data_IF_810432993369
#
_entry.id   IF_810432993369
#
_cell.length_a   1.000
_cell.length_b   1.000
_cell.length_c   1.000
_cell.angle_alpha   90.00
_cell.angle_beta   90.00
_cell.angle_gamma   90.00
#
_symmetry.space_group_name_H-M   'P 1'
#
loop_
_entity.id
_entity.type
_entity.pdbx_description
1 polymer ?
#
# COMPACT_ATOMS: atom_id res chain seq x y z
N UNK A 1 -22.79 -30.05 12.55
CA UNK A 1 -22.46 -30.38 11.44
C UNK A 1 -20.30 -30.82 11.35
N UNK A 2 -20.03 -32.11 11.18
CA UNK A 2 -19.00 -32.46 11.00
C UNK A 2 -18.40 -32.40 9.74
N UNK A 3 -17.20 -31.76 9.47
CA UNK A 3 -16.25 -31.79 8.15
C UNK A 3 -14.80 -31.94 8.44
N UNK A 4 -14.54 -32.31 7.22
CA UNK A 4 -13.10 -32.88 7.37
C UNK A 4 -12.39 -31.67 7.54
N UNK A 5 -12.48 -30.70 7.32
CA UNK A 5 -11.68 -29.39 7.15
C UNK A 5 -12.41 -27.92 7.39
N UNK A 6 -12.26 -27.76 9.27
CA UNK A 6 -12.96 -26.22 8.94
C UNK A 6 -12.40 -25.36 8.37
N UNK A 7 -11.50 -25.19 8.29
CA UNK A 7 -10.70 -23.98 6.87
C UNK A 7 -11.19 -23.90 5.85
N UNK A 8 -11.62 -25.08 4.92
CA UNK A 8 -11.92 -25.04 3.85
C UNK A 8 -13.76 -25.34 4.01
N UNK A 9 -14.46 -25.24 5.21
CA UNK A 9 -15.88 -25.15 5.16
C UNK A 9 -16.15 -24.06 5.14
N UNK A 10 -15.44 -23.04 6.12
CA UNK A 10 -15.71 -21.74 6.14
C UNK A 10 -15.50 -20.88 5.07
N UNK A 11 -14.71 -21.14 3.92
CA UNK A 11 -14.32 -20.29 2.76
C UNK A 11 -15.60 -21.02 1.80
N UNK A 12 -15.56 -22.25 1.77
CA UNK A 12 -17.22 -22.60 0.97
C UNK A 12 -18.46 -21.74 1.67
N UNK A 13 -18.87 -21.41 3.08
CA UNK A 13 -19.55 -20.73 3.41
C UNK A 13 -19.65 -19.19 3.03
N UNK A 14 -18.66 -19.14 2.96
CA UNK A 14 -17.91 -17.51 2.71
C UNK A 14 -18.30 -17.42 0.74
N UNK A 15 -17.89 -18.05 0.30
CA UNK A 15 -18.22 -17.99 -1.17
C UNK A 15 -19.75 -18.55 -1.62
N UNK A 16 -20.51 -19.29 -0.77
CA UNK A 16 -21.70 -19.31 -1.08
C UNK A 16 -22.47 -17.83 -0.37
N UNK A 17 -21.77 -17.33 1.30
CA UNK A 17 -23.11 -16.29 1.47
C UNK A 17 -22.65 -15.36 0.19
N UNK A 18 -21.68 -15.56 -0.40
CA UNK A 18 -21.08 -13.84 -1.31
C UNK A 18 -22.36 -14.03 -2.10
N UNK A 19 -22.27 -15.08 -2.43
CA UNK A 19 -23.28 -15.25 -3.74
C UNK A 19 -25.12 -15.05 -3.39
N UNK A 20 -25.20 -14.65 -2.17
CA UNK A 20 -26.64 -14.10 -1.52
C UNK A 20 -26.90 -12.44 -1.66
N UNK A 21 -25.62 -12.05 -1.57
CA UNK A 21 -25.29 -10.42 -1.12
C UNK A 21 -25.42 -9.65 -2.34
N UNK A 22 -26.47 -9.09 -2.91
CA UNK A 22 -26.17 -8.02 -3.85
C UNK A 22 -25.48 -6.53 -4.25
N UNK A 23 -24.66 -6.38 -3.22
CA UNK A 23 -23.55 -5.53 -2.88
C UNK A 23 -22.31 -5.43 -3.98
N UNK A 24 -22.01 -4.72 -4.40
CA UNK A 24 -20.95 -4.38 -5.35
C UNK A 24 -19.10 -4.58 -4.64
N UNK A 25 -18.14 -5.34 -5.13
CA UNK A 25 -17.07 -5.81 -4.65
C UNK A 25 -16.01 -5.19 -5.68
N UNK A 26 -15.19 -4.69 -4.43
CA UNK A 26 -13.70 -3.86 -4.87
C UNK A 26 -12.85 -5.00 -4.41
N UNK A 27 -12.38 -5.57 -4.97
CA UNK A 27 -10.87 -6.76 -4.93
C UNK A 27 -9.79 -5.42 -5.33
N UNK A 28 -8.79 -5.74 -3.96
CA UNK A 28 -7.77 -4.85 -3.91
C UNK A 28 -6.51 -5.84 -3.75
N UNK A 29 -5.33 -6.18 -4.64
CA UNK A 29 -3.89 -6.55 -4.23
C UNK A 29 -3.03 -5.43 -4.72
N UNK A 30 -1.90 -6.34 -4.38
CA UNK A 30 -0.39 -5.42 -5.43
C UNK A 30 0.67 -6.26 -4.14
N UNK A 31 1.89 -5.82 -4.40
CA UNK A 31 3.20 -5.81 -3.61
C UNK A 31 3.47 -5.20 -2.35
N UNK A 32 2.82 -3.85 -2.87
CA UNK A 32 2.79 -2.39 -1.96
C UNK A 32 1.62 -1.56 -1.56
N UNK A 33 1.54 -0.81 -0.83
CA UNK A 33 -0.35 0.16 -1.08
C UNK A 33 -1.27 -0.89 -0.88
N UNK A 34 -1.44 -1.86 -0.43
CA UNK A 34 -2.99 -2.34 -0.88
C UNK A 34 -3.78 -1.65 -0.05
N UNK A 35 -3.04 -1.75 1.95
CA UNK A 35 -4.22 -1.34 2.70
C UNK A 35 -4.30 0.34 2.71
N UNK A 36 -3.69 1.05 1.92
CA UNK A 36 -3.57 2.60 2.28
C UNK A 36 -4.37 3.02 1.18
N UNK A 37 -4.54 2.08 -0.28
CA UNK A 37 -5.37 2.22 -1.18
C UNK A 37 -6.82 1.71 -1.48
N UNK A 38 -6.93 0.70 -0.11
CA UNK A 38 -8.02 0.15 0.28
C UNK A 38 -8.87 1.18 0.83
N UNK A 39 -8.13 2.42 1.76
CA UNK A 39 -8.49 2.93 2.94
C UNK A 39 -8.85 4.23 2.11
N UNK A 40 -8.08 4.69 0.96
CA UNK A 40 -8.31 5.77 0.22
C UNK A 40 -9.80 4.97 -0.66
N UNK A 41 -9.86 3.99 -1.60
CA UNK A 41 -11.13 4.06 -1.98
C UNK A 41 -12.18 3.94 -1.12
N UNK A 42 -12.48 3.46 0.46
CA UNK A 42 -13.54 3.52 0.96
C UNK A 42 -13.73 4.59 1.61
N UNK A 43 -12.92 5.95 1.23
CA UNK A 43 -12.89 7.48 1.99
C UNK A 43 -14.18 8.01 0.67
N UNK A 44 -13.43 7.66 -0.53
CA UNK A 44 -14.35 7.73 -1.66
C UNK A 44 -15.59 7.58 -1.83
N UNK A 45 -15.30 5.94 -1.77
CA UNK A 45 -16.68 5.68 -1.91
C UNK A 45 -17.97 5.81 -0.78
N UNK A 46 -17.38 5.75 0.66
CA UNK A 46 -18.34 6.05 1.41
C UNK A 46 -19.39 7.90 1.61
N UNK A 47 -18.77 8.62 0.38
CA UNK A 47 -18.95 9.96 0.29
C UNK A 47 -20.90 10.04 -0.90
N UNK A 48 -21.10 8.55 -0.83
CA UNK A 48 -22.86 7.89 -1.31
C UNK A 48 -22.56 6.60 -0.92
N UNK A 49 -22.15 5.92 -0.98
CA UNK A 49 -22.06 4.54 -0.70
C UNK A 49 -21.88 4.40 1.49
N UNK A 50 -22.85 2.95 1.69
CA UNK A 50 -22.72 2.17 2.70
C UNK A 50 -21.65 1.16 2.62
N UNK A 51 -20.14 1.36 3.05
CA UNK A 51 -19.50 1.13 2.36
C UNK A 51 -19.11 -0.26 4.05
N UNK A 52 -18.09 -1.09 3.72
CA UNK A 52 -17.66 -2.52 4.16
C UNK A 52 -16.22 -2.52 3.62
N UNK A 53 -14.94 -2.48 4.78
CA UNK A 53 -13.67 -2.90 4.06
C UNK A 53 -13.34 -3.66 4.96
N UNK A 54 -12.00 -4.21 4.65
CA UNK A 54 -11.16 -5.45 5.40
C UNK A 54 -10.76 -4.53 6.77
N UNK A 55 -10.89 -5.19 7.40
CA UNK A 55 -9.88 -4.32 9.22
C UNK A 55 -8.97 -5.14 9.17
N UNK A 56 -8.21 -4.39 9.45
CA UNK A 56 -6.28 -5.03 9.91
C UNK A 56 -5.52 -5.83 8.59
N UNK A 57 -5.35 -6.98 8.64
CA UNK A 57 -5.04 -7.87 8.05
C UNK A 57 -5.74 -8.66 7.90
N UNK A 58 -6.86 -8.69 7.78
CA UNK A 58 -8.01 -9.67 7.27
C UNK A 58 -8.22 -10.09 5.99
N UNK A 59 -7.22 -10.01 4.93
CA UNK A 59 -6.75 -9.99 3.54
C UNK A 59 -6.21 -11.75 3.21
N UNK A 60 -6.01 -12.55 3.95
CA UNK A 60 -5.75 -13.84 3.67
C UNK A 60 -6.84 -15.19 3.52
N UNK A 61 -6.74 -16.50 3.77
CA UNK A 61 -7.67 -17.47 3.28
C UNK A 61 -8.73 -17.62 4.83
N UNK A 62 -8.01 -16.97 5.89
CA UNK A 62 -9.07 -17.00 6.84
C UNK A 62 -9.62 -15.70 7.03
N UNK A 63 -8.72 -14.52 6.84
CA UNK A 63 -9.23 -13.21 7.17
C UNK A 63 -10.42 -12.85 5.78
N UNK A 64 -10.47 -12.94 4.99
CA UNK A 64 -11.23 -13.23 3.95
C UNK A 64 -12.66 -13.40 4.39
N UNK A 65 -12.58 -14.74 4.87
CA UNK A 65 -14.11 -15.17 4.63
C UNK A 65 -14.91 -14.22 6.23
N UNK A 66 -14.10 -14.33 7.23
CA UNK A 66 -14.04 -13.19 8.33
C UNK A 66 -14.93 -11.92 8.04
N UNK A 67 -14.24 -11.57 6.82
CA UNK A 67 -14.72 -10.19 6.36
C UNK A 67 -16.01 -10.59 5.50
N UNK A 68 -16.15 -11.27 4.71
CA UNK A 68 -17.17 -11.62 3.53
C UNK A 68 -18.39 -11.56 5.10
N UNK A 69 -18.20 -12.27 6.16
CA UNK A 69 -19.39 -12.51 6.77
C UNK A 69 -19.96 -11.95 7.91
N UNK A 70 -19.25 -10.02 7.78
CA UNK A 70 -19.30 -8.74 7.95
C UNK A 70 -20.50 -8.27 7.19
N UNK A 71 -20.45 -8.91 5.75
CA UNK A 71 -21.12 -8.22 4.93
C UNK A 71 -23.05 -7.94 5.60
N UNK A 72 -23.38 -7.08 5.35
CA UNK A 72 -24.88 -7.02 5.48
C UNK A 72 -25.58 -6.51 4.74
N UNK A 73 -27.69 -7.09 4.31
CA UNK A 73 -28.11 -6.16 3.25
C UNK A 73 -27.91 -4.73 3.39
N UNK A 74 -27.48 -3.95 4.18
CA UNK A 74 -27.41 -2.48 4.69
C UNK A 74 -25.94 -2.29 3.33
N UNK A 75 -24.97 -2.70 3.58
CA UNK A 75 -23.69 -2.63 3.01
C UNK A 75 -24.16 -2.59 1.40
N UNK A 76 -23.69 -1.35 0.34
CA UNK A 76 -24.12 -1.40 -1.06
C UNK A 76 -22.67 -1.41 -1.65
N UNK A 77 -21.28 -1.47 -1.01
CA UNK A 77 -20.11 -1.86 -1.55
C UNK A 77 -19.00 -2.53 -0.75
N UNK A 78 -18.41 -3.30 -0.81
CA UNK A 78 -17.19 -4.02 -0.03
C UNK A 78 -16.06 -3.94 -0.65
N UNK A 79 -14.80 -2.80 -0.02
CA UNK A 79 -13.64 -3.24 -0.68
C UNK A 79 -12.92 -4.24 0.03
N UNK A 80 -12.56 -5.14 -0.14
CA UNK A 80 -11.95 -6.38 0.18
C UNK A 80 -10.53 -6.14 -0.36
N UNK A 81 -9.34 -6.14 0.75
CA UNK A 81 -8.15 -6.27 0.46
C UNK A 81 -7.69 -8.17 0.10
N UNK A 82 -6.91 -8.53 -0.54
CA UNK A 82 -6.14 -9.74 -0.93
C UNK A 82 -5.15 -9.64 -0.95
N UNK A 83 -4.69 -10.21 0.11
CA UNK A 83 -2.75 -10.68 0.42
C UNK A 83 -2.47 -11.85 0.14
N UNK A 84 -1.31 -12.12 -0.70
CA UNK A 84 -0.57 -13.55 -0.82
C UNK A 84 0.42 -13.84 -0.70
N UNK A 85 1.05 -14.93 -0.84
CA UNK A 85 1.89 -15.42 -0.28
C UNK A 85 2.73 -16.18 -1.60
N UNK A 86 1.94 -16.98 -2.27
CA UNK A 86 2.03 -17.81 -2.65
C UNK A 86 0.90 -18.07 -3.87
N UNK A 87 1.25 -19.19 -5.14
CA UNK A 87 0.58 -19.49 -6.13
C UNK A 87 -0.92 -20.01 -6.00
N UNK A 88 -1.97 -19.81 -6.38
CA UNK A 88 -3.10 -20.28 -6.36
C UNK A 88 -3.60 -19.27 -4.83
N UNK A 89 -3.55 -19.00 -4.29
CA UNK A 89 -4.00 -18.47 -2.83
C UNK A 89 -4.84 -17.16 -3.71
N UNK A 90 -4.10 -16.46 -4.55
CA UNK A 90 -5.13 -15.38 -5.09
C UNK A 90 -6.49 -16.05 -5.97
N UNK A 91 -6.30 -16.70 -6.60
CA UNK A 91 -7.07 -17.70 -7.14
C UNK A 91 -8.89 -18.15 -5.64
N UNK A 92 -8.21 -18.69 -5.33
CA UNK A 92 -8.69 -19.02 -3.49
C UNK A 92 -9.29 -18.17 -3.00
N UNK A 93 -8.85 -16.57 -2.93
CA UNK A 93 -9.48 -15.46 -2.28
C UNK A 93 -10.58 -14.94 -3.31
N UNK A 94 -9.94 -14.82 -4.20
CA UNK A 94 -11.01 -14.16 -5.55
C UNK A 94 -12.16 -14.58 -5.74
N UNK A 95 -12.28 -16.73 -5.75
CA UNK A 95 -13.42 -16.96 -6.05
C UNK A 95 -14.37 -16.68 -4.69
N UNK A 96 -13.82 -16.71 -3.57
CA UNK A 96 -14.68 -16.36 -2.48
C UNK A 96 -15.35 -14.86 -2.87
N UNK A 97 -14.45 -14.02 -2.90
CA UNK A 97 -14.86 -12.39 -3.24
C UNK A 97 -15.66 -12.21 -4.41
N UNK A 98 -15.24 -12.89 -5.24
CA UNK A 98 -16.41 -13.10 -6.85
C UNK A 98 -15.96 -10.84 -6.54
N UNK A 99 -14.97 -10.69 -7.45
CA UNK A 99 -14.67 -8.88 -7.02
C UNK A 99 -15.44 -8.16 -9.20
N UNK A 100 -16.08 -7.04 -8.76
CA UNK A 100 -17.27 -6.28 -9.66
C UNK A 100 -15.85 -5.33 -10.33
N UNK A 101 -14.70 -5.18 -9.69
CA UNK A 101 -13.69 -4.32 -9.48
C UNK A 101 -12.72 -5.10 -9.33
N UNK A 102 -11.65 -5.11 -9.85
CA UNK A 102 -10.23 -5.31 -9.66
C UNK A 102 -9.24 -4.40 -9.76
N UNK A 103 -8.58 -4.17 -8.80
CA UNK A 103 -7.38 -3.05 -8.50
C UNK A 103 -6.07 -4.02 -7.71
N UNK A 104 -4.93 -3.54 -8.75
CA UNK A 104 -3.50 -4.47 -8.51
C UNK A 104 -2.87 -3.09 -8.28
N UNK A 105 -2.19 -2.38 -7.39
CA UNK A 105 -1.23 -1.37 -6.80
C UNK A 105 -0.17 -1.27 -7.78
N UNK A 106 0.41 -2.10 -7.69
CA UNK A 106 2.03 -2.56 -8.02
C UNK A 106 2.14 -3.96 -7.95
N UNK A 107 3.26 -4.46 -8.42
CA UNK A 107 4.15 -6.00 -9.02
C UNK A 107 5.71 -5.36 -8.23
N UNK A 108 6.24 -5.52 -7.32
CA UNK A 108 7.33 -5.38 -6.76
C UNK A 108 8.10 -6.39 -6.07
N UNK A 109 8.78 -6.25 -5.23
CA UNK A 109 9.68 -7.57 -4.84
C UNK A 109 9.16 -7.81 -2.98
N UNK A 110 8.25 -8.38 -3.77
CA UNK A 110 7.77 -9.14 -2.25
C UNK A 110 7.29 -10.68 -2.43
N UNK A 111 7.52 -11.58 -1.17
CA UNK A 111 7.42 -13.08 -1.41
C UNK A 111 7.88 -13.47 -2.40
N UNK A 112 9.46 -12.98 -3.20
CA UNK A 112 10.09 -13.67 -3.56
C UNK A 112 10.79 -15.25 -3.30
N UNK A 113 10.80 -15.18 -2.27
CA UNK A 113 11.00 -16.46 -1.62
C UNK A 113 10.27 -17.94 -2.33
N UNK A 114 8.65 -17.69 -2.72
CA UNK A 114 7.58 -18.79 -3.21
C UNK A 114 7.65 -18.20 -4.39
N UNK A 115 7.08 -16.95 -4.47
CA UNK A 115 6.83 -16.45 -6.33
C UNK A 115 7.97 -16.49 -7.04
N UNK A 116 9.38 -16.76 -7.05
CA UNK A 116 11.24 -16.57 -7.46
C UNK A 116 11.34 -15.49 -8.37
N UNK A 117 10.28 -14.74 -9.07
CA UNK A 117 9.97 -13.35 -9.90
C UNK A 117 9.46 -12.53 -9.97
N UNK A 118 9.41 -11.40 -10.05
CA UNK A 118 8.47 -10.28 -10.40
C UNK A 118 6.91 -10.71 -11.17
N UNK A 119 7.60 -11.33 -12.56
CA UNK A 119 6.79 -12.22 -13.68
C UNK A 119 5.83 -13.45 -12.67
N UNK A 120 6.62 -14.08 -11.76
CA UNK A 120 5.66 -14.48 -10.70
C UNK A 120 4.96 -14.05 -9.71
N UNK A 121 5.19 -12.57 -9.32
CA UNK A 121 4.07 -11.76 -8.54
C UNK A 121 3.19 -11.59 -9.76
N UNK A 122 3.39 -11.18 -11.03
CA UNK A 122 2.53 -10.77 -12.03
C UNK A 122 1.55 -11.92 -12.17
N UNK A 123 1.94 -12.78 -12.01
CA UNK A 123 1.11 -14.27 -12.78
C UNK A 123 0.06 -14.70 -10.97
N UNK A 124 0.71 -14.47 -10.01
CA UNK A 124 -0.05 -15.03 -8.93
C UNK A 124 -1.14 -13.59 -8.83
N UNK A 125 -1.33 -12.47 -8.63
CA UNK A 125 -1.66 -11.48 -8.56
C UNK A 125 -2.48 -11.59 -9.94
N UNK A 126 -2.35 -11.64 -10.60
CA UNK A 126 -3.26 -11.01 -11.86
C UNK A 126 -4.62 -12.85 -11.65
N UNK A 127 -4.50 -14.10 -11.04
CA UNK A 127 -5.41 -15.28 -10.67
C UNK A 127 -6.74 -14.22 -10.35
N UNK A 128 -6.68 -12.96 -9.67
CA UNK A 128 -7.90 -12.47 -9.43
C UNK A 128 -8.74 -12.21 -10.45
N UNK A 129 -8.56 -11.98 -11.92
CA UNK A 129 -9.07 -11.64 -13.31
C UNK A 129 -10.17 -12.88 -13.41
N UNK A 130 -9.87 -14.53 -13.11
CA UNK A 130 -10.45 -15.14 -13.73
C UNK A 130 -11.74 -15.26 -12.52
N UNK A 131 -11.91 -14.59 -11.72
CA UNK A 131 -12.72 -14.40 -10.95
C UNK A 131 -13.83 -13.31 -10.85
N UNK A 132 -13.22 -12.38 -11.39
CA UNK A 132 -14.25 -11.33 -11.86
C UNK A 132 -16.06 -11.57 -12.67
N UNK A 133 -16.81 -10.82 -11.80
CA UNK A 133 -17.89 -10.53 -11.96
C UNK A 133 -18.21 -10.54 -13.85
N UNK A 134 -18.98 -10.82 -14.83
CA UNK A 134 -19.43 -10.70 -15.90
C UNK A 134 -19.21 -9.32 -16.62
N UNK A 135 -19.31 -8.70 -15.96
CA UNK A 135 -19.48 -7.19 -16.19
C UNK A 135 -18.26 -6.43 -15.25
N UNK A 136 -17.49 -7.27 -14.69
CA UNK A 136 -16.25 -6.76 -13.91
C UNK A 136 -14.92 -5.92 -14.69
N UNK A 137 -14.50 -5.01 -14.06
CA UNK A 137 -13.70 -4.55 -14.44
C UNK A 137 -12.20 -4.02 -13.50
N UNK A 138 -11.03 -4.20 -14.37
CA UNK A 138 -9.81 -3.95 -14.49
C UNK A 138 -9.37 -2.73 -14.08
N UNK A 139 -8.34 -2.27 -12.79
CA UNK A 139 -7.66 -1.09 -12.82
C UNK A 139 -6.61 -0.81 -12.41
N UNK A 140 -5.19 -0.78 -13.30
CA UNK A 140 -4.10 -0.76 -12.96
C UNK A 140 -3.51 0.25 -13.11
N UNK A 141 -1.97 0.35 -12.23
CA UNK A 141 -1.02 1.18 -12.24
C UNK A 141 -0.10 1.16 -13.33
N UNK A 142 -0.15 2.23 -14.37
CA UNK A 142 0.00 2.35 -15.83
C UNK A 142 1.36 2.68 -15.68
N UNK A 143 1.96 3.33 -14.99
CA UNK A 143 3.36 3.15 -14.43
C UNK A 143 4.21 2.51 -13.71
N UNK A 144 3.51 1.37 -13.36
CA UNK A 144 4.31 -0.12 -13.39
C UNK A 144 4.50 -1.12 -14.73
N UNK A 145 5.50 -0.93 -14.83
CA UNK A 145 6.16 -1.91 -16.01
C UNK A 145 5.22 -3.12 -15.97
N UNK A 146 5.57 -4.01 -15.01
CA UNK A 146 4.50 -5.67 -15.41
C UNK A 146 3.18 -5.59 -16.03
N UNK A 147 2.69 -4.43 -15.08
CA UNK A 147 1.00 -4.18 -14.91
C UNK A 147 0.52 -3.53 -16.56
N UNK A 148 1.49 -2.91 -17.23
CA UNK A 148 1.54 -2.05 -18.04
C UNK A 148 0.92 -2.96 -19.22
N UNK A 149 1.86 -4.29 -19.09
CA UNK A 149 1.56 -5.36 -20.38
C UNK A 149 -0.02 -5.83 -20.33
N UNK A 150 -0.87 -5.45 -19.43
CA UNK A 150 -1.98 -5.91 -18.73
C UNK A 150 -2.95 -5.00 -20.07
N UNK A 151 -2.90 -4.95 -21.14
CA UNK A 151 -3.82 -4.13 -21.61
C UNK A 151 -5.27 -4.02 -21.73
N UNK A 152 -5.71 -5.34 -21.92
CA UNK A 152 -7.19 -5.99 -21.76
C UNK A 152 -7.37 -7.58 -21.32
N UNK A 153 -8.32 -7.67 -20.54
CA UNK A 153 -8.61 -9.00 -19.51
C UNK A 153 -10.26 -9.38 -20.10
N UNK A 154 -10.18 -10.80 -19.94
CA UNK A 154 -11.41 -10.85 -20.46
C UNK A 154 -12.40 -10.25 -21.02
N UNK A 155 -11.75 -9.94 -22.81
CA UNK A 155 -11.97 -9.06 -23.91
C UNK A 155 -12.57 -7.62 -23.38
N UNK A 156 -12.05 -7.00 -22.26
CA UNK A 156 -12.35 -5.62 -21.90
C UNK A 156 -11.01 -5.00 -21.40
N UNK A 157 -10.99 -3.46 -22.50
CA UNK A 157 -9.84 -2.98 -21.90
C UNK A 157 -9.69 -2.76 -20.57
N UNK A 158 -8.51 -2.55 -19.87
CA UNK A 158 -7.99 -1.95 -18.71
C UNK A 158 -8.14 -0.69 -18.91
N UNK A 159 -8.34 0.04 -17.06
CA UNK A 159 -8.56 0.98 -16.96
C UNK A 159 -6.86 1.39 -16.05
N UNK A 160 -6.16 2.47 -16.86
CA UNK A 160 -5.01 3.04 -16.27
C UNK A 160 -5.17 4.11 -15.67
N UNK A 161 -4.17 4.05 -14.27
CA UNK A 161 -3.91 5.38 -13.81
C UNK A 161 -2.40 5.09 -13.74
N UNK A 162 -2.12 6.80 -13.54
CA UNK A 162 -0.35 7.44 -13.22
C UNK A 162 -0.13 8.61 -12.96
N UNK A 163 1.07 8.75 -12.78
CA UNK A 163 1.65 10.62 -12.90
C UNK A 163 1.60 10.65 -13.99
N UNK A 164 1.40 11.96 -14.92
CA UNK A 164 1.80 12.48 -15.96
C UNK A 164 0.83 11.68 -17.43
N UNK A 165 0.30 12.47 -18.20
CA UNK A 165 -0.13 12.64 -18.85
C UNK A 165 0.46 11.20 -19.92
N UNK A 166 1.83 10.83 -20.29
CA UNK A 166 2.37 10.64 -20.96
C UNK A 166 3.17 8.95 -20.27
N UNK A 167 3.16 7.89 -20.87
CA UNK A 167 3.31 6.73 -20.26
C UNK A 167 4.52 6.06 -20.84
N UNK A 168 5.84 5.52 -20.12
CA UNK A 168 7.13 5.11 -20.37
C UNK A 168 6.68 4.09 -20.99
N UNK A 169 5.82 3.43 -21.01
CA UNK A 169 5.17 2.06 -21.71
C UNK A 169 3.92 2.63 -22.99
N UNK A 170 3.82 1.87 -23.65
CA UNK A 170 3.11 1.96 -24.57
C UNK A 170 1.33 1.44 -24.74
N UNK A 171 0.71 2.12 -23.70
CA UNK A 171 -0.41 2.64 -23.25
C UNK A 171 -0.92 3.74 -22.88
N UNK A 172 -1.92 4.29 -22.68
CA UNK A 172 -2.50 5.79 -22.35
C UNK A 172 -3.25 5.13 -21.11
N UNK A 173 -2.94 6.45 -20.30
CA UNK A 173 -3.40 6.59 -18.94
C UNK A 173 -5.10 7.03 -18.96
N UNK A 174 -5.99 6.83 -18.61
CA UNK A 174 -6.87 7.08 -18.44
C UNK A 174 -7.38 8.07 -17.35
N UNK A 175 -6.80 8.17 -16.36
CA UNK A 175 -6.48 8.99 -15.60
C UNK A 175 -5.21 9.53 -14.85
N UNK A 176 -5.08 10.71 -14.71
CA UNK A 176 -3.50 11.05 -14.23
C UNK A 176 -3.33 11.99 -13.46
N UNK A 177 -2.30 12.05 -12.67
CA UNK A 177 -2.11 13.35 -12.17
C UNK A 177 -1.01 14.28 -12.53
N UNK A 178 -1.14 15.63 -12.29
CA UNK A 178 -0.23 16.73 -12.75
C UNK A 178 0.05 17.45 -11.78
N UNK A 179 1.04 18.62 -11.94
CA UNK A 179 1.24 19.73 -10.72
C UNK A 179 0.91 19.00 -9.06
N UNK A 180 2.15 17.98 -9.35
CA UNK A 180 1.81 17.09 -7.95
C UNK A 180 2.84 18.29 -6.91
N UNK A 181 2.89 18.84 -5.97
CA UNK A 181 3.29 19.58 -4.75
C UNK A 181 3.15 18.62 -3.40
N UNK A 182 4.24 18.52 -3.19
CA UNK A 182 4.79 18.50 -1.84
C UNK A 182 4.56 18.99 -0.37
N UNK A 183 3.76 19.03 0.60
CA UNK A 183 3.74 19.73 1.55
C UNK A 183 4.02 19.34 2.70
N UNK A 184 5.00 18.30 2.73
CA UNK A 184 5.40 17.89 3.95
C UNK A 184 4.50 16.86 4.67
N UNK A 185 4.95 17.00 5.92
CA UNK A 185 3.69 15.79 6.88
C UNK A 185 2.31 16.91 6.55
N UNK A 186 1.84 18.00 6.03
CA UNK A 186 0.45 18.32 5.52
C UNK A 186 0.00 17.42 4.04
N UNK A 187 0.79 16.47 3.53
CA UNK A 187 0.54 15.88 2.61
C UNK A 187 0.88 16.55 1.26
N UNK A 188 -0.45 16.10 0.41
CA UNK A 188 0.34 16.42 -1.05
C UNK A 188 -0.97 17.26 -2.06
N UNK A 189 -0.63 17.84 -2.66
CA UNK A 189 -1.62 18.91 -3.64
C UNK A 189 -1.44 18.08 -5.13
N UNK A 190 -2.21 17.84 -5.85
CA UNK A 190 -2.48 17.24 -7.41
C UNK A 190 -3.09 17.72 -8.14
N UNK A 191 -3.11 18.01 -9.37
CA UNK A 191 -4.53 17.94 -10.26
C UNK A 191 -4.27 16.55 -10.73
N UNK A 192 -5.92 16.13 -10.83
CA UNK A 192 -6.54 14.87 -11.15
C UNK A 192 -7.42 14.94 -12.46
N UNK A 193 -6.47 14.63 -13.73
CA UNK A 193 -7.36 14.66 -14.90
C UNK A 193 -8.09 13.18 -15.42
N UNK A 194 -9.47 13.45 -15.58
CA UNK A 194 -10.35 12.56 -15.53
C UNK A 194 -11.50 12.25 -16.79
N UNK A 195 -12.15 11.71 -17.68
CA UNK A 195 -12.38 12.07 -19.05
C UNK A 195 -13.80 12.36 -18.50
N UNK A 196 -14.48 12.74 -17.51
CA UNK A 196 -15.23 13.75 -16.84
C UNK A 196 -15.05 15.29 -16.83
N UNK A 197 -13.59 15.30 -16.71
CA UNK A 197 -13.28 16.75 -16.28
C UNK A 197 -12.08 16.65 -15.31
N UNK A 198 -11.23 17.45 -15.09
CA UNK A 198 -10.81 18.00 -14.11
C UNK A 198 -10.57 18.47 -12.88
N UNK A 199 -10.16 17.80 -11.30
CA UNK A 199 -10.05 18.40 -10.61
C UNK A 199 -9.08 18.63 -9.47
N UNK A 200 -8.66 19.53 -8.41
CA UNK A 200 -7.66 19.66 -7.82
C UNK A 200 -7.84 18.62 -7.03
N UNK A 201 -6.89 17.95 -6.17
CA UNK A 201 -6.83 17.06 -5.00
C UNK A 201 -6.01 17.26 -3.79
N UNK A 202 -6.44 17.41 -2.65
CA UNK A 202 -5.94 17.95 -1.51
C UNK A 202 -5.38 16.30 -0.62
N UNK A 203 -4.70 15.58 -0.49
CA UNK A 203 -4.22 14.36 -0.18
C UNK A 203 -3.68 14.80 1.65
N UNK A 204 -4.51 14.27 2.47
CA UNK A 204 -4.19 15.01 3.44
C UNK A 204 -3.32 13.66 4.52
N UNK A 205 -2.06 12.85 3.67
CA UNK A 205 -1.47 12.12 3.81
C UNK A 205 0.06 12.06 2.99
N UNK A 206 1.07 12.41 3.63
CA UNK A 206 2.72 12.74 2.80
C UNK A 206 3.30 11.44 2.29
N UNK A 207 3.67 11.78 1.00
CA UNK A 207 4.14 11.18 0.38
C UNK A 207 3.64 10.51 -1.23
N UNK A 208 4.88 10.73 -2.15
CA UNK A 208 4.05 11.06 -3.42
C UNK A 208 3.29 9.23 -3.75
N UNK A 209 3.62 8.22 -3.07
CA UNK A 209 2.37 7.19 -3.12
C UNK A 209 1.16 7.20 -3.10
N UNK A 210 0.61 8.06 -2.58
CA UNK A 210 -0.33 8.74 -2.79
C UNK A 210 -0.88 9.36 -3.09
N UNK A 211 -0.27 9.72 -3.74
CA UNK A 211 -1.00 10.37 -5.24
C UNK A 211 -1.49 9.21 -6.30
N UNK A 212 -1.09 7.86 -6.18
CA UNK A 212 -1.26 6.76 -6.66
C UNK A 212 -2.20 6.32 -6.02
N UNK A 213 -2.47 6.61 -4.83
CA UNK A 213 -3.83 5.93 -3.81
C UNK A 213 -5.03 6.77 -4.29
N UNK A 214 -4.68 7.63 -4.37
CA UNK A 214 -5.65 9.19 -4.77
C UNK A 214 -5.99 8.78 -6.69
N UNK A 215 -5.61 8.64 -7.18
CA UNK A 215 -6.33 8.00 -8.60
C UNK A 215 -6.64 6.71 -8.32
N UNK A 216 -5.89 5.70 -7.96
CA UNK A 216 -6.79 4.48 -7.89
C UNK A 216 -8.59 4.84 -6.93
N UNK A 217 -8.30 5.87 -5.79
CA UNK A 217 -9.51 6.03 -5.47
C UNK A 217 -10.30 6.74 -6.45
N UNK A 218 -10.12 7.48 -7.07
CA UNK A 218 -10.52 8.18 -8.14
C UNK A 218 -11.19 7.16 -9.30
N UNK A 219 -10.89 6.18 -9.70
CA UNK A 219 -10.69 5.51 -10.87
C UNK A 219 -12.27 4.49 -10.53
N UNK A 220 -11.95 3.97 -9.23
CA UNK A 220 -12.95 2.87 -8.40
C UNK A 220 -14.03 4.12 -8.21
N UNK A 221 -14.67 5.19 -7.75
CA UNK A 221 -15.23 6.12 -8.03
C UNK A 221 -16.44 6.47 -8.77
N UNK A 222 -14.95 6.72 -10.30
CA UNK A 222 -15.71 7.41 -11.38
C UNK A 222 -16.79 5.69 -11.72
N UNK A 223 -16.19 4.49 -11.83
CA UNK A 223 -16.49 3.18 -12.15
C UNK A 223 -18.20 3.04 -11.13
N UNK A 224 -17.91 4.04 -10.08
CA UNK A 224 -19.63 3.13 -9.69
C UNK A 224 -20.17 3.92 -9.77
N UNK A 225 -19.77 5.86 -10.19
CA UNK A 225 -20.63 6.86 -10.77
C UNK A 225 -20.90 7.82 -9.57
N UNK A 226 -19.78 7.77 -9.46
CA UNK A 226 -19.66 9.39 -8.23
C UNK A 226 -19.05 10.63 -9.18
N UNK A 227 -19.56 11.79 -8.36
CA UNK A 227 -19.06 12.71 -9.18
C UNK A 227 -17.86 12.99 -9.05
N UNK A 228 -16.71 13.90 -9.68
CA UNK A 228 -15.96 14.70 -8.98
C UNK A 228 -15.76 15.28 -8.10
N UNK A 229 -16.63 15.75 -7.80
CA UNK A 229 -17.09 16.33 -6.19
C UNK A 229 -16.76 15.41 -5.13
N UNK A 230 -17.84 14.60 -5.17
CA UNK A 230 -17.45 13.74 -3.99
C UNK A 230 -16.24 12.74 -4.15
N UNK A 231 -16.10 12.70 -5.29
CA UNK A 231 -14.21 11.69 -5.39
C UNK A 231 -13.40 13.17 -4.82
N UNK A 232 -13.22 14.40 -4.87
CA UNK A 232 -12.40 15.02 -4.48
C UNK A 232 -12.46 15.19 -2.70
N UNK A 233 -14.09 14.83 -2.60
CA UNK A 233 -13.93 15.23 -0.83
C UNK A 233 -13.79 13.95 -0.32
N UNK A 234 -13.75 12.89 -0.74
CA UNK A 234 -13.71 11.59 -0.20
C UNK A 234 -12.29 11.34 -0.08
N UNK A 235 -11.04 11.90 -1.21
CA UNK A 235 -9.60 12.14 -1.11
C UNK A 235 -8.92 12.62 0.03
N UNK A 236 -10.07 13.87 0.03
CA UNK A 236 -9.63 14.62 1.07
C UNK A 236 -10.06 14.63 2.39
N UNK A 237 -10.95 13.34 2.89
CA UNK A 237 -11.29 13.05 3.89
C UNK A 237 -10.71 11.85 4.41
N UNK A 238 -9.73 11.39 3.96
CA UNK A 238 -9.12 10.26 3.91
C UNK A 238 -8.00 10.40 5.15
N UNK A 239 -7.91 8.79 5.86
CA UNK A 239 -7.41 9.23 7.26
C UNK A 239 -6.41 8.35 7.51
N UNK A 240 -5.09 8.14 8.20
CA UNK A 240 -4.17 7.42 7.95
C UNK A 240 -4.91 6.00 9.28
N UNK A 241 -3.79 5.33 9.37
CA UNK A 241 -4.41 3.90 10.18
C UNK A 241 -2.78 3.69 10.94
N UNK A 242 -3.10 3.31 12.19
CA UNK A 242 -1.97 2.64 12.76
C UNK A 242 -0.74 2.18 12.13
N UNK A 243 0.31 2.75 11.98
CA UNK A 243 1.76 1.70 11.15
C UNK A 243 1.48 1.86 9.62
N UNK A 244 0.75 2.82 9.12
CA UNK A 244 0.72 3.58 8.06
C UNK A 244 0.95 4.89 7.65
N UNK A 245 2.18 5.13 7.40
CA UNK A 245 3.12 6.73 7.58
C UNK A 245 1.81 7.73 8.26
N UNK A 246 1.69 7.40 9.73
CA UNK A 246 1.29 7.32 10.94
C UNK A 246 1.19 8.63 11.57
N UNK A 247 1.00 9.90 11.98
CA UNK A 247 1.44 11.12 12.65
C UNK A 247 1.48 10.84 13.88
N UNK A 248 2.32 11.12 15.10
CA UNK A 248 1.96 10.97 16.18
C UNK A 248 3.06 11.65 16.95
N UNK A 249 2.12 13.11 17.72
CA UNK A 249 2.85 14.11 18.29
C UNK A 249 3.05 13.57 19.67
N UNK A 250 4.48 13.91 20.45
CA UNK A 250 4.71 12.81 21.62
C UNK A 250 5.99 14.12 22.62
N UNK A 251 5.75 14.38 23.17
CA UNK A 251 6.39 15.86 23.84
C UNK A 251 7.38 16.12 23.07
N UNK A 252 6.94 16.97 22.18
CA UNK A 252 6.85 18.12 21.37
C UNK A 252 7.80 17.79 20.14
N UNK A 253 8.09 16.19 19.96
CA UNK A 253 8.41 15.84 18.58
C UNK A 253 7.38 15.12 17.19
N UNK A 254 7.55 14.54 16.29
CA UNK A 254 7.11 14.19 15.26
C UNK A 254 6.98 13.33 15.14
N UNK A 255 6.22 11.85 15.26
CA UNK A 255 6.67 10.46 15.05
C UNK A 255 6.11 10.00 13.66
N UNK A 256 6.67 9.57 12.94
CA UNK A 256 6.12 9.20 11.58
C UNK A 256 6.35 7.30 11.58
N UNK A 257 4.98 7.31 12.46
CA UNK A 257 4.75 6.01 12.59
C UNK A 257 4.15 5.06 11.87
N UNK A 258 5.46 4.22 10.93
CA UNK A 258 5.40 3.69 9.49
C UNK A 258 5.65 2.08 9.47
N UNK A 259 5.30 1.22 11.01
CA UNK A 259 6.05 0.31 11.73
C UNK A 259 5.43 -1.34 11.17
N UNK A 260 4.26 -1.32 10.32
CA UNK A 260 3.53 -2.30 10.18
C UNK A 260 4.16 -3.19 9.35
N UNK A 261 5.02 -3.16 8.20
CA UNK A 261 6.11 -3.97 7.40
C UNK A 261 7.15 -2.96 6.87
N UNK A 262 7.85 -3.83 6.31
CA UNK A 262 8.92 -2.97 5.36
C UNK A 262 9.66 -4.31 4.45
N UNK A 263 10.11 -3.02 3.07
CA UNK A 263 10.61 -3.84 1.54
C UNK A 263 10.73 -2.71 1.33
N UNK A 264 11.89 -3.21 0.60
CA UNK A 264 12.61 -1.70 -0.15
C UNK A 264 11.86 -0.69 -0.78
N UNK A 265 10.98 -0.84 -1.50
CA UNK A 265 9.58 0.64 -2.35
C UNK A 265 9.44 1.05 -1.12
N UNK A 266 8.82 0.52 -0.18
CA UNK A 266 8.23 1.00 1.06
C UNK A 266 9.28 2.05 2.38
N UNK A 267 10.55 1.25 2.28
CA UNK A 267 11.29 2.05 2.81
C UNK A 267 11.83 3.26 2.50
N UNK A 268 12.15 3.01 1.03
CA UNK A 268 12.60 4.07 0.44
C UNK A 268 11.42 5.56 0.35
N UNK A 269 10.26 4.90 0.02
CA UNK A 269 9.36 6.17 0.42
C UNK A 269 8.90 6.29 1.35
N UNK A 270 8.67 6.19 2.87
CA UNK A 270 9.38 6.16 3.77
C UNK A 270 10.52 7.18 4.49
N UNK A 271 11.53 7.09 3.68
CA UNK A 271 12.91 8.03 3.88
C UNK A 271 12.65 9.33 3.27
N UNK A 272 11.73 9.29 2.24
CA UNK A 272 11.08 10.32 1.00
C UNK A 272 10.68 11.34 1.99
N UNK A 273 9.70 10.86 2.55
CA UNK A 273 8.23 11.62 3.55
C UNK A 273 9.49 12.38 4.70
N UNK A 274 10.85 11.32 5.30
CA UNK A 274 11.06 11.88 6.14
C UNK A 274 11.75 13.24 5.74
N UNK A 275 12.80 12.63 4.64
CA UNK A 275 13.75 13.87 4.07
C UNK A 275 12.74 15.14 3.98
N UNK A 276 11.49 15.55 3.52
CA UNK A 276 10.94 16.72 3.11
C UNK A 276 10.17 17.03 4.02
N UNK A 277 10.69 16.52 5.54
CA UNK A 277 10.13 17.18 6.61
C UNK A 277 11.02 18.35 7.45
N UNK A 278 10.99 19.23 8.76
CA UNK A 278 11.54 20.03 8.72
C UNK A 278 12.24 19.77 9.68
N UNK A 279 13.18 20.60 10.78
CA UNK A 279 13.71 20.19 11.91
C UNK A 279 14.71 19.11 11.52
N UNK A 280 15.38 18.34 12.36
CA UNK A 280 15.98 17.29 12.43
C UNK A 280 15.40 16.48 12.26
N UNK A 281 16.16 15.09 11.64
CA UNK A 281 15.38 14.32 11.06
C UNK A 281 16.19 12.87 11.17
N UNK A 282 15.30 11.80 12.04
CA UNK A 282 15.80 10.87 12.06
C UNK A 282 15.12 9.44 11.90
N UNK A 283 15.97 8.77 11.44
CA UNK A 283 15.22 7.52 10.99
C UNK A 283 15.55 6.10 11.49
N UNK A 284 14.61 5.88 12.43
CA UNK A 284 14.46 4.29 13.17
C UNK A 284 14.50 3.22 12.32
N UNK A 285 15.33 2.59 11.98
CA UNK A 285 15.14 1.40 10.63
C UNK A 285 15.22 -0.20 11.16
N UNK A 286 14.62 -0.76 11.54
CA UNK A 286 14.58 -2.38 11.81
C UNK A 286 14.75 -3.48 10.23
N UNK A 287 15.08 -4.83 10.24
CA UNK A 287 15.40 -5.41 9.37
C UNK A 287 13.89 -5.64 8.54
N UNK A 288 14.02 -5.96 7.03
CA UNK A 288 13.01 -6.61 5.80
C UNK A 288 13.58 -7.83 6.30
N UNK A 289 12.49 -8.42 5.77
CA UNK A 289 11.82 -9.62 5.64
C UNK A 289 11.85 -10.18 4.57
N UNK A 290 11.97 -11.59 4.07
CA UNK A 290 10.84 -12.24 2.69
C UNK A 290 11.56 -11.74 1.43
N UNK A 291 13.05 -11.52 1.66
CA UNK A 291 13.62 -10.69 0.51
C UNK A 291 14.73 -11.56 -0.27
N UNK A 292 14.85 -13.13 0.62
CA UNK A 292 15.35 -14.43 -0.19
C UNK A 292 16.74 -14.28 -0.38
N UNK A 293 17.35 -14.55 -1.36
CA UNK A 293 18.79 -14.53 -1.59
C UNK A 293 19.80 -13.12 -1.56
N UNK A 294 18.62 -12.00 -1.90
CA UNK A 294 19.32 -10.90 -2.46
C UNK A 294 19.16 -9.95 -0.71
N UNK A 295 18.65 -10.10 0.33
CA UNK A 295 18.20 -9.35 1.42
C UNK A 295 19.57 -8.66 1.78
N UNK A 296 20.57 -8.90 1.52
CA UNK A 296 21.91 -7.96 2.09
C UNK A 296 21.94 -6.79 1.12
N UNK A 297 22.07 -7.24 -0.16
CA UNK A 297 22.04 -5.76 -1.27
C UNK A 297 20.92 -4.72 -1.44
N UNK A 298 19.92 -5.61 -0.87
CA UNK A 298 18.55 -4.82 -0.98
C UNK A 298 19.08 -3.69 0.15
N UNK A 299 19.03 -4.32 1.71
CA UNK A 299 19.50 -3.73 2.86
C UNK A 299 20.64 -2.59 2.58
N UNK A 300 21.82 -3.03 1.75
CA UNK A 300 22.64 -2.16 1.24
C UNK A 300 21.76 -0.88 0.23
N UNK A 301 21.07 -0.84 -0.31
CA UNK A 301 20.14 0.15 -1.14
C UNK A 301 19.40 0.79 -0.57
N UNK A 302 19.06 0.44 1.02
CA UNK A 302 18.73 1.70 1.70
C UNK A 302 19.29 2.36 2.58
N UNK A 303 20.51 1.79 3.13
CA UNK A 303 22.05 2.52 3.28
C UNK A 303 21.93 3.82 2.57
N UNK A 304 22.03 3.52 1.70
CA UNK A 304 22.21 4.16 0.54
C UNK A 304 21.22 5.37 0.21
N UNK A 305 20.12 4.92 0.34
CA UNK A 305 18.91 6.08 -0.36
C UNK A 305 19.39 6.98 1.57
N UNK A 306 19.47 6.50 2.46
CA UNK A 306 19.16 7.16 3.88
C UNK A 306 20.36 7.90 3.85
N UNK A 307 21.51 7.66 3.46
CA UNK A 307 23.14 8.68 2.77
C UNK A 307 22.88 9.96 1.90
N UNK A 308 21.85 9.48 1.12
CA UNK A 308 21.50 10.26 -0.16
C UNK A 308 20.81 11.38 0.40
N UNK A 309 19.38 10.93 0.90
CA UNK A 309 18.36 12.00 1.54
C UNK A 309 18.34 13.03 2.72
N UNK A 310 19.71 13.34 3.19
CA UNK A 310 19.64 14.56 4.20
C UNK A 310 19.18 14.10 5.28
N UNK A 311 19.32 13.03 5.87
CA UNK A 311 18.84 12.85 7.11
C UNK A 311 20.06 12.71 8.46
N UNK A 312 19.24 13.25 9.38
CA UNK A 312 20.57 13.58 10.01
C UNK A 312 21.19 12.62 11.38
N UNK A 313 20.25 11.72 11.23
CA UNK A 313 20.48 10.45 12.61
C UNK A 313 20.10 9.15 11.68
N UNK A 314 20.70 7.94 11.53
CA UNK A 314 20.07 6.77 11.07
C UNK A 314 20.80 6.26 12.44
N UNK A 315 19.11 5.63 13.13
CA UNK A 315 19.26 4.40 14.29
C UNK A 315 18.74 2.89 13.59
N UNK A 316 19.29 2.01 13.81
CA UNK A 316 19.53 0.62 13.19
C UNK A 316 19.51 -0.53 14.35
N UNK A 317 18.46 -1.27 13.99
CA UNK A 317 18.03 -2.27 14.65
C UNK A 317 18.10 -3.71 13.88
N UNK A 318 19.19 -5.02 14.28
CA UNK A 318 18.76 -6.17 13.48
C UNK A 318 20.35 -6.84 12.83
N UNK A 319 19.70 -8.02 12.39
CA UNK A 319 21.09 -8.48 12.08
C UNK A 319 21.57 -8.14 10.57
N UNK A 320 20.48 -8.05 9.72
CA UNK A 320 20.62 -7.28 8.34
C UNK A 320 20.78 -5.76 8.65
N UNK A 321 20.22 -5.29 9.00
CA UNK A 321 20.62 -3.85 9.77
C UNK A 321 21.57 -2.99 9.95
N UNK A 322 23.12 -4.03 9.90
CA UNK A 322 24.15 -3.41 9.50
C UNK A 322 24.52 -2.63 8.37
N UNK A 323 23.89 -4.02 7.22
CA UNK A 323 24.27 -3.39 6.17
C UNK A 323 23.68 -1.99 5.77
N UNK A 324 22.56 -1.40 6.46
CA UNK A 324 22.32 -0.16 5.99
C UNK A 324 23.21 1.17 6.53
N UNK A 325 24.09 0.72 8.01
CA UNK A 325 24.91 1.48 9.01
C UNK A 325 26.03 1.72 7.99
N UNK A 326 26.53 0.47 6.85
CA UNK A 326 27.43 0.46 6.52
C UNK A 326 27.51 1.31 5.37
N UNK A 327 26.45 1.29 5.06
CA UNK A 327 26.40 2.05 3.43
C UNK A 327 25.75 4.09 3.83
N UNK A 328 25.10 3.97 5.07
CA UNK A 328 24.97 5.56 5.77
C UNK A 328 25.78 6.20 5.54
N UNK A 329 26.82 5.58 6.55
CA UNK A 329 28.23 6.01 6.81
C UNK A 329 29.18 7.17 5.74
N UNK A 330 28.67 6.65 4.38
CA UNK A 330 29.23 7.52 3.30
C UNK A 330 29.01 9.24 3.31
N UNK A 331 27.89 9.30 3.79
CA UNK A 331 27.22 10.32 4.48
C UNK A 331 28.13 10.98 5.57
N UNK A 332 29.06 12.05 5.83
CA UNK A 332 29.91 12.34 6.84
C UNK A 332 28.52 13.15 7.54
N UNK A 333 27.69 13.81 7.87
CA UNK A 333 26.25 14.77 7.88
C UNK A 333 25.58 14.07 8.76
N UNK A 334 25.47 12.08 8.39
CA UNK A 334 24.73 11.25 9.18
C UNK A 334 25.23 10.43 10.49
N UNK A 335 25.10 11.06 11.62
CA UNK A 335 25.41 10.24 12.28
C UNK A 335 24.77 8.75 12.57
N UNK A 336 25.53 7.65 12.75
CA UNK A 336 24.84 6.01 12.39
C UNK A 336 24.66 5.45 14.03
N UNK A 337 23.88 4.99 14.22
CA UNK A 337 23.83 4.09 15.44
C UNK A 337 23.21 2.73 15.32
N UNK A 338 24.26 2.17 15.24
CA UNK A 338 23.91 0.43 15.24
C UNK A 338 24.12 -0.38 16.28
N UNK A 339 23.09 -1.30 16.42
CA UNK A 339 23.15 -2.16 17.58
C UNK A 339 22.07 -3.59 17.28
N UNK A 340 22.42 -4.46 17.91
CA UNK A 340 21.91 -6.25 17.03
C UNK A 340 20.75 -6.29 18.18
N UNK A 341 20.11 -5.53 18.66
CA UNK A 341 18.60 -5.78 19.33
C UNK A 341 18.27 -4.22 18.97
N UNK A 342 16.78 -4.31 19.60
CA UNK A 342 15.74 -3.38 19.48
C UNK A 342 15.80 -2.71 20.93
N UNK A 343 15.69 -3.39 22.09
CA UNK A 343 16.12 -3.04 23.23
C UNK A 343 17.49 -2.13 23.37
N UNK A 344 18.69 -2.69 22.95
CA UNK A 344 19.69 -1.94 23.25
C UNK A 344 19.38 -0.73 22.31
N UNK A 345 19.03 -0.48 21.52
CA UNK A 345 18.98 0.94 20.04
C UNK A 345 17.76 1.44 21.14
N UNK A 346 16.98 1.33 21.47
CA UNK A 346 15.69 1.99 21.93
C UNK A 346 16.43 2.68 23.24
N UNK A 347 17.12 2.47 24.04
CA UNK A 347 17.67 3.06 24.96
C UNK A 347 18.80 4.45 24.80
N UNK A 348 19.49 3.96 23.47
CA UNK A 348 20.28 5.28 22.92
C UNK A 348 19.72 5.99 22.36
N UNK A 349 18.53 5.66 21.50
CA UNK A 349 17.25 6.45 20.60
C UNK A 349 16.64 7.85 22.05
N UNK A 350 16.31 6.47 22.97
CA UNK A 350 15.74 7.76 23.59
C UNK A 350 16.54 8.68 24.30
N UNK A 351 18.05 8.58 24.84
CA UNK A 351 18.68 9.38 25.29
C UNK A 351 18.79 10.67 24.24
N UNK A 352 18.81 10.25 22.99
CA UNK A 352 18.90 11.31 21.41
C UNK A 352 18.32 11.68 21.55
N UNK A 353 17.06 11.93 21.28
CA UNK A 353 15.95 12.56 20.40
C UNK A 353 15.35 13.61 21.96
N UNK A 354 15.22 14.86 20.75
CA UNK A 354 14.28 15.69 21.37
C UNK A 354 13.13 16.32 20.77
N UNK A 355 12.76 17.70 21.52
CA UNK A 355 11.91 18.47 21.29
C UNK A 355 12.10 18.84 19.73
N UNK A 356 11.16 19.11 18.73
CA UNK A 356 11.83 19.51 17.56
C UNK A 356 12.10 18.23 16.36
N UNK A 357 12.42 17.39 17.07
CA UNK A 357 12.86 16.18 16.35
C UNK A 357 11.60 15.23 15.09
N UNK A 358 11.52 15.53 13.95
CA UNK A 358 10.70 14.50 13.36
C UNK A 358 11.67 12.96 13.25
N UNK A 359 11.03 11.85 13.54
CA UNK A 359 11.13 10.62 13.56
C UNK A 359 10.18 9.26 13.28
N UNK A 360 10.93 8.58 11.95
CA UNK A 360 10.28 8.01 11.45
C UNK A 360 10.68 6.21 12.15
N UNK A 361 10.02 5.65 12.27
CA UNK A 361 9.96 4.39 12.50
C UNK A 361 9.24 3.36 11.94
N UNK A 362 10.33 2.41 11.06
CA UNK A 362 9.85 1.19 10.20
C UNK A 362 10.51 0.45 10.03
N UNK A 363 9.99 -0.91 10.13
CA UNK A 363 10.79 -2.36 10.50
C UNK A 363 9.53 -3.94 9.57
N UNK A 364 10.15 -4.76 9.66
CA UNK A 364 9.32 -5.69 9.27
C UNK A 364 8.19 -6.11 10.50
N UNK A 365 7.23 -6.62 9.99
CA UNK A 365 6.63 -7.21 11.11
C UNK A 365 6.48 -7.93 12.71
N UNK A 366 7.78 -8.85 12.21
CA UNK A 366 8.52 -9.58 12.58
C UNK A 366 9.72 -8.96 13.58
N UNK A 367 9.97 -7.67 13.57
CA UNK A 367 10.79 -7.20 14.62
C UNK A 367 9.85 -6.61 15.59
N UNK A 368 8.09 -6.81 15.54
CA UNK A 368 7.61 -5.92 16.71
C UNK A 368 7.77 -4.80 17.04
#
# INVERSE_FOLDING_TARGET
>A
ILVSSTTEAMKKIAAFYRTQLSCKVVGITGSVGKTSTKEMIASVLEQRYKVLKTEGNFNNEIGLPLTIFKIRAKHEVAVLEMGISDFGEMHRLAAMARPDIGVITNIGLCHLENLGTRDGILQAKTEMFDHLQVDGTVILNGDDDKLSTKKEVNGKPVIFYGVGADSAFDIKKDIYATDIENHGLEGMCAKIHTPQGDFDAKIPIPGEHNVYNALAGTAVGLQLGLSIREIAQGIASVQTIAGRTNLLHVKGMTVIDDCYNANPVSMKASIDVLAHTSGRRIAVLGDMGELGAEEKELHRSIGKAVAASGIDALFCAGTLAEEYASEAKANPECEVHYKKTREEMTEELLAYVKEGDTVLVKASHFME
#
